data_IF_919710820048
#
_entry.id   IF_919710820048
#
_cell.length_a   1.000
_cell.length_b   1.000
_cell.length_c   1.000
_cell.angle_alpha   90.00
_cell.angle_beta   90.00
_cell.angle_gamma   90.00
#
_symmetry.space_group_name_H-M   'P 1'
#
loop_
_entity.id
_entity.type
_entity.pdbx_description
1 polymer ?
#
# COMPACT_ATOMS: atom_id res chain seq x y z
N UNK A 1 -14.70 20.87 0.64
CA UNK A 1 -15.01 20.69 -1.12
C UNK A 1 -14.31 20.46 -2.09
N UNK A 2 -13.30 21.14 -2.16
CA UNK A 2 -12.92 21.50 -3.53
C UNK A 2 -11.33 20.81 -3.36
N UNK A 3 -10.54 20.36 -2.35
CA UNK A 3 -9.92 19.81 -1.98
C UNK A 3 -10.18 18.15 -2.07
N UNK A 4 -11.42 17.61 -1.69
CA UNK A 4 -11.69 16.62 -2.09
C UNK A 4 -12.11 15.80 -3.40
N UNK A 5 -12.61 16.89 -4.33
CA UNK A 5 -12.44 16.74 -5.43
C UNK A 5 -11.33 16.84 -6.42
N UNK A 6 -10.50 16.88 -6.05
CA UNK A 6 -9.27 16.96 -6.91
C UNK A 6 -8.51 15.35 -6.08
N UNK A 7 -8.68 15.07 -4.81
CA UNK A 7 -8.14 13.73 -4.35
C UNK A 7 -9.19 12.58 -5.26
N UNK A 8 -10.29 13.03 -5.71
CA UNK A 8 -10.91 12.08 -6.74
C UNK A 8 -10.73 11.93 -7.67
N UNK A 9 -10.10 13.04 -8.09
CA UNK A 9 -9.61 13.18 -10.00
C UNK A 9 -8.69 12.12 -9.80
N UNK A 10 -7.67 12.45 -8.88
CA UNK A 10 -6.28 11.78 -8.54
C UNK A 10 -6.24 10.20 -8.67
N UNK A 11 -7.40 9.84 -7.80
CA UNK A 11 -8.16 8.38 -7.41
C UNK A 11 -8.48 8.23 -8.59
N UNK A 12 -9.17 8.71 -9.90
CA UNK A 12 -9.66 7.96 -11.03
C UNK A 12 -8.59 7.88 -12.20
N UNK A 13 -7.87 9.03 -12.32
CA UNK A 13 -6.45 8.98 -12.85
C UNK A 13 -5.27 8.28 -12.55
N UNK A 14 -5.41 7.58 -11.23
CA UNK A 14 -4.66 6.67 -10.77
C UNK A 14 -4.89 4.98 -11.19
N UNK A 15 -5.97 4.89 -11.63
CA UNK A 15 -6.65 3.32 -12.40
C UNK A 15 -5.93 3.50 -13.81
N UNK A 16 -5.40 4.30 -14.51
CA UNK A 16 -4.87 4.28 -15.83
C UNK A 16 -3.28 4.36 -15.22
N UNK A 17 -2.67 3.51 -16.58
CA UNK A 17 -1.11 3.60 -16.17
C UNK A 17 -0.36 4.81 -16.41
N UNK A 18 -1.46 5.24 -17.50
CA UNK A 18 -0.39 6.81 -17.75
C UNK A 18 -1.05 7.76 -16.60
N UNK A 19 -2.26 7.83 -16.15
CA UNK A 19 -2.52 8.72 -14.80
C UNK A 19 -1.90 8.59 -13.34
N UNK A 20 -1.08 6.92 -13.59
CA UNK A 20 -0.36 6.40 -12.08
C UNK A 20 1.31 7.28 -12.62
N UNK A 21 1.93 7.30 -14.17
CA UNK A 21 2.55 8.04 -14.24
C UNK A 21 2.93 9.46 -14.43
N UNK A 22 1.83 10.36 -14.54
CA UNK A 22 1.23 11.39 -14.56
C UNK A 22 1.52 12.25 -13.03
N UNK A 23 1.07 11.26 -12.05
CA UNK A 23 0.62 11.39 -10.90
C UNK A 23 2.48 11.54 -9.80
N UNK A 24 3.70 10.68 -10.74
CA UNK A 24 4.75 10.27 -10.07
C UNK A 24 5.37 11.13 -10.36
N UNK A 25 5.00 11.97 -11.56
CA UNK A 25 6.30 12.94 -12.28
C UNK A 25 5.69 14.17 -12.05
N UNK A 26 4.63 14.84 -11.47
CA UNK A 26 4.20 15.61 -10.75
C UNK A 26 5.23 16.10 -9.87
N UNK A 27 6.20 17.24 -10.06
CA UNK A 27 7.35 17.55 -9.28
C UNK A 27 6.73 17.59 -7.60
N UNK A 28 7.31 16.98 -6.75
CA UNK A 28 6.64 16.56 -5.03
C UNK A 28 5.82 15.90 -5.04
N UNK A 29 4.80 15.65 -6.03
CA UNK A 29 3.30 14.58 -6.37
C UNK A 29 3.44 13.70 -4.89
N UNK A 30 4.34 12.42 -5.30
CA UNK A 30 4.68 11.86 -4.35
C UNK A 30 4.63 12.07 -3.14
N UNK A 31 5.62 13.05 -2.45
CA UNK A 31 6.00 13.35 -1.35
C UNK A 31 4.77 14.12 -0.91
N UNK A 32 3.78 14.50 -1.37
CA UNK A 32 2.69 15.49 -0.79
C UNK A 32 1.56 14.07 -1.03
N UNK A 33 1.16 13.46 -0.87
CA UNK A 33 0.48 12.14 -1.44
C UNK A 33 0.73 11.89 0.04
N UNK A 34 1.90 11.45 0.22
CA UNK A 34 2.98 10.21 1.55
C UNK A 34 2.13 11.61 2.90
N UNK A 35 2.45 13.08 2.59
CA UNK A 35 2.26 13.77 3.90
C UNK A 35 0.36 13.77 3.98
N UNK A 36 0.01 13.90 2.76
CA UNK A 36 -1.53 13.63 3.03
C UNK A 36 -2.02 11.99 4.07
N UNK A 37 -1.50 11.67 3.48
CA UNK A 37 -1.48 10.06 3.99
C UNK A 37 -1.31 10.03 5.28
N UNK A 38 0.04 10.72 5.45
CA UNK A 38 0.11 10.70 7.02
C UNK A 38 -0.46 11.40 8.31
N UNK A 39 -0.73 12.40 8.08
CA UNK A 39 -1.48 13.68 9.00
C UNK A 39 -2.69 13.18 8.97
N UNK A 40 -3.26 12.04 8.43
CA UNK A 40 -5.04 11.74 8.52
C UNK A 40 -5.70 12.63 8.55
N UNK A 41 -5.71 14.16 7.59
CA UNK A 41 -6.47 15.09 7.39
C UNK A 41 -8.03 14.75 7.63
N UNK A 42 -9.31 15.25 8.16
CA UNK A 42 -10.12 14.85 8.34
C UNK A 42 -11.19 14.53 7.29
N UNK A 43 -10.79 14.22 6.07
CA UNK A 43 -11.31 14.02 4.72
C UNK A 43 -10.50 12.54 4.18
N UNK A 44 -10.76 11.52 4.12
CA UNK A 44 -10.28 9.94 3.42
C UNK A 44 -9.55 9.54 3.33
N UNK A 45 -8.27 9.43 4.54
CA UNK A 45 -7.67 9.09 4.34
C UNK A 45 -7.24 7.31 3.52
N UNK A 46 -8.32 6.81 3.41
CA UNK A 46 -8.06 5.34 2.68
C UNK A 46 -7.73 5.75 0.73
N UNK A 47 -8.71 7.06 0.55
CA UNK A 47 -8.62 7.82 -0.97
C UNK A 47 -7.42 7.77 -1.33
N UNK A 48 -6.60 8.35 -0.25
CA UNK A 48 -5.01 8.81 -0.63
C UNK A 48 -3.99 7.36 -0.39
N UNK A 49 -4.14 6.70 -0.07
CA UNK A 49 -3.54 5.39 0.81
C UNK A 49 -3.94 4.55 -0.79
N UNK A 50 -5.72 4.72 -1.59
CA UNK A 50 -5.78 3.88 -2.69
C UNK A 50 -5.08 4.56 -3.76
N UNK A 51 -4.43 5.82 -4.32
CA UNK A 51 -3.97 6.65 -4.94
C UNK A 51 -2.73 5.41 -4.66
N UNK A 52 -1.91 5.82 -3.82
CA UNK A 52 -0.75 5.68 -3.67
C UNK A 52 -0.33 3.59 -3.99
N UNK A 53 -0.93 3.32 -3.42
CA UNK A 53 -1.44 1.32 -3.57
C UNK A 53 -1.31 1.71 -5.44
N UNK A 54 -2.42 2.36 -5.96
CA UNK A 54 -2.08 2.21 -7.52
C UNK A 54 -1.30 2.36 -8.54
N UNK A 55 -0.30 3.47 -7.79
CA UNK A 55 0.72 3.92 -8.47
C UNK A 55 2.09 2.56 -8.30
N UNK A 56 2.15 1.84 -7.30
CA UNK A 56 2.38 0.91 -6.75
C UNK A 56 2.95 -0.37 -8.10
N UNK A 57 1.34 -0.55 -8.77
CA UNK A 57 1.49 -1.52 -9.62
C UNK A 57 1.93 -1.00 -10.94
N UNK A 58 2.51 0.03 -11.02
CA UNK A 58 3.33 0.32 -12.60
C UNK A 58 4.95 0.28 -12.14
N UNK A 59 5.36 -0.58 -13.47
CA UNK A 59 6.47 -1.04 -12.96
C UNK A 59 7.74 0.01 -13.34
N UNK A 60 7.44 1.45 -14.10
CA UNK A 60 7.89 2.55 -14.13
C UNK A 60 8.00 3.11 -12.74
N UNK A 61 7.06 3.04 -12.46
CA UNK A 61 6.79 3.99 -10.40
C UNK A 61 7.57 3.25 -9.74
N UNK A 62 8.09 2.46 -9.62
CA UNK A 62 8.51 1.32 -8.51
C UNK A 62 9.86 1.67 -8.48
N UNK A 63 10.62 1.60 -8.84
CA UNK A 63 12.12 2.41 -8.45
C UNK A 63 11.83 3.76 -8.15
N UNK A 64 11.09 4.72 -7.96
CA UNK A 64 11.22 6.11 -7.82
C UNK A 64 10.07 6.05 -6.04
N UNK A 65 8.88 5.09 -5.83
CA UNK A 65 8.55 4.46 -4.67
C UNK A 65 9.53 4.01 -3.98
N UNK A 66 10.45 3.26 -4.46
CA UNK A 66 11.39 2.28 -3.67
C UNK A 66 12.63 3.33 -3.12
N UNK A 67 12.88 3.87 -3.68
CA UNK A 67 14.37 5.33 -3.42
C UNK A 67 13.18 6.26 -2.76
N UNK A 68 12.06 6.17 -2.03
CA UNK A 68 11.62 7.13 -1.34
C UNK A 68 11.49 6.33 0.25
N UNK A 69 11.99 6.43 1.39
CA UNK A 69 12.25 6.16 2.27
C UNK A 69 10.40 6.21 3.23
N UNK A 70 10.21 7.30 3.32
CA UNK A 70 8.73 7.78 3.85
C UNK A 70 7.78 7.02 2.75
N UNK A 71 7.49 6.85 1.55
CA UNK A 71 6.65 5.87 1.11
C UNK A 71 6.85 4.29 1.43
N UNK A 72 8.08 3.80 1.80
CA UNK A 72 8.25 2.57 2.40
C UNK A 72 7.96 2.65 3.70
N UNK A 73 8.04 3.70 4.86
CA UNK A 73 7.66 3.90 6.09
C UNK A 73 6.01 3.79 6.31
N UNK A 74 5.58 4.43 5.35
CA UNK A 74 4.17 4.33 5.32
C UNK A 74 3.27 3.37 5.33
N UNK A 75 3.97 2.79 3.91
CA UNK A 75 3.13 1.46 3.54
C UNK A 75 3.30 0.51 4.36
N UNK A 76 4.64 -0.02 5.00
CA UNK A 76 4.59 -0.95 6.07
C UNK A 76 3.87 -0.84 8.02
N UNK A 77 3.79 0.70 7.87
CA UNK A 77 2.80 1.34 9.15
C UNK A 77 1.83 0.91 8.84
N UNK A 78 1.17 0.91 7.32
CA UNK A 78 -0.27 0.06 7.02
C UNK A 78 -0.65 -0.71 7.44
N UNK A 79 0.25 -1.75 7.86
CA UNK A 79 0.55 -2.98 8.61
C UNK A 79 -0.11 -3.21 9.96
N UNK A 80 0.08 -2.45 10.68
CA UNK A 80 -0.04 -2.16 12.18
C UNK A 80 -1.39 -1.34 11.88
N UNK A 81 -2.20 -0.58 11.64
CA UNK A 81 -3.15 -0.22 11.57
C UNK A 81 -4.35 -0.17 12.42
N UNK A 82 -5.10 0.41 12.76
CA UNK A 82 -6.41 -0.04 13.72
C UNK A 82 -7.60 -0.05 12.18
N UNK A 83 -7.36 0.45 11.32
CA UNK A 83 -8.20 0.69 9.74
C UNK A 83 -8.29 -0.81 9.63
N UNK A 84 -8.57 -1.84 8.98
CA UNK A 84 -8.76 -2.45 8.20
C UNK A 84 -8.37 -2.76 6.75
N UNK A 85 -9.14 -1.89 6.04
CA UNK A 85 -9.30 -0.83 4.78
C UNK A 85 -7.60 -0.32 4.73
N UNK A 86 -6.91 0.40 5.75
CA UNK A 86 -5.46 0.87 5.39
C UNK A 86 -4.75 -0.26 5.15
N UNK A 87 -4.72 -1.40 6.49
CA UNK A 87 -3.92 -2.54 6.39
C UNK A 87 -4.01 -3.67 5.18
N UNK A 88 -5.30 -3.61 4.74
CA UNK A 88 -5.92 -3.83 3.35
C UNK A 88 -4.99 -3.37 2.09
N UNK A 89 -5.09 -2.24 2.04
CA UNK A 89 -4.43 -1.43 1.10
C UNK A 89 -2.69 -1.25 1.00
N UNK A 90 -2.16 -1.60 2.46
CA UNK A 90 -0.62 -1.15 2.73
C UNK A 90 -0.33 -3.06 2.26
N UNK A 91 -1.08 -3.73 2.51
CA UNK A 91 -0.57 -5.12 2.17
C UNK A 91 -0.21 -5.38 0.71
N UNK A 92 -1.33 -5.31 -0.10
CA UNK A 92 -1.48 -4.97 -1.52
C UNK A 92 -1.01 -4.31 -2.16
N UNK A 93 -0.48 -2.79 -1.53
CA UNK A 93 0.47 -1.68 -2.47
C UNK A 93 2.07 -3.00 -2.07
N UNK A 94 2.34 -3.11 -0.84
CA UNK A 94 4.14 -4.07 -0.83
C UNK A 94 3.83 -4.78 -1.71
N UNK A 95 2.50 -6.13 -1.96
CA UNK A 95 2.98 -6.69 -3.05
C UNK A 95 2.90 -6.67 -4.12
N UNK A 96 1.75 -5.63 -4.77
CA UNK A 96 2.27 -4.79 -5.75
C UNK A 96 3.54 -4.16 -6.42
N UNK A 97 4.30 -3.83 -5.40
CA UNK A 97 5.89 -3.11 -5.56
C UNK A 97 6.63 -4.70 -5.78
N UNK A 98 6.74 -6.15 -4.92
CA UNK A 98 7.35 -6.85 -5.30
C UNK A 98 7.20 -8.09 -6.12
N UNK A 99 5.87 -7.88 -6.70
CA UNK A 99 5.72 -8.71 -7.75
C UNK A 99 6.07 -8.67 -9.08
N UNK A 100 6.80 -9.37 -9.86
CA UNK A 100 7.98 -9.17 -11.18
C UNK A 100 8.78 -7.77 -10.57
N UNK A 101 9.52 -7.56 -9.60
CA UNK A 101 10.50 -5.97 -9.21
C UNK A 101 11.27 -6.75 -8.44
N UNK A 102 12.63 -7.60 -8.90
CA UNK A 102 13.63 -7.95 -8.26
C UNK A 102 14.38 -6.51 -7.67
N UNK A 103 14.42 -5.56 -7.50
CA UNK A 103 14.80 -4.42 -6.99
C UNK A 103 14.55 -4.32 -5.27
N UNK A 104 12.92 -4.44 -5.58
CA UNK A 104 11.97 -4.12 -4.52
C UNK A 104 11.84 -5.09 -3.64
N UNK A 105 13.01 -6.40 -3.40
CA UNK A 105 13.09 -7.31 -2.43
C UNK A 105 14.11 -7.18 -2.04
N UNK A 106 15.22 -6.50 -2.66
CA UNK A 106 16.39 -5.68 -2.09
C UNK A 106 16.27 -4.76 -0.86
N UNK A 107 15.63 -4.00 -1.36
CA UNK A 107 14.75 -2.78 -0.32
C UNK A 107 13.97 -3.42 0.74
N UNK A 108 12.78 -4.03 -0.05
CA UNK A 108 11.84 -4.58 1.13
C UNK A 108 12.10 -5.64 2.12
N UNK A 109 13.28 -6.37 1.80
CA UNK A 109 13.71 -7.61 2.21
C UNK A 109 14.69 -7.27 3.65
N UNK A 110 13.86 -6.57 4.68
CA UNK A 110 14.16 -6.03 5.88
C UNK A 110 13.70 -6.74 6.99
N UNK A 111 14.57 -6.92 8.34
CA UNK A 111 13.65 -7.71 9.43
C UNK A 111 12.23 -6.92 9.68
N UNK A 112 12.48 -5.49 9.72
CA UNK A 112 11.12 -5.19 9.90
C UNK A 112 10.10 -5.01 9.55
N UNK A 113 10.13 -4.85 8.31
CA UNK A 113 9.04 -5.09 7.17
C UNK A 113 8.59 -6.69 7.52
N UNK A 114 9.35 -7.77 7.24
CA UNK A 114 9.26 -8.95 7.83
C UNK A 114 8.39 -9.48 9.68
N UNK A 115 8.34 -9.00 10.00
CA UNK A 115 7.98 -8.72 11.31
C UNK A 115 6.45 -8.61 11.35
N UNK A 116 6.68 -7.19 10.56
CA UNK A 116 5.37 -6.48 10.50
C UNK A 116 4.41 -7.61 9.52
N UNK A 117 4.67 -8.53 8.42
CA UNK A 117 3.73 -8.66 8.02
C UNK A 117 3.51 -10.35 8.68
N UNK A 118 4.60 -10.60 9.12
CA UNK A 118 4.26 -12.14 10.27
C UNK A 118 3.31 -11.74 11.26
N UNK A 119 3.65 -10.58 11.98
CA UNK A 119 2.34 -10.31 12.74
C UNK A 119 1.12 -9.88 12.52
N UNK A 120 0.63 -9.53 11.42
CA UNK A 120 0.01 -9.23 10.92
C UNK A 120 -0.92 -10.55 10.53
N UNK A 121 -0.26 -11.17 9.14
CA UNK A 121 -0.96 -12.01 9.20
C UNK A 121 -1.27 -13.59 10.03
N UNK A 122 -0.34 -13.86 11.20
CA UNK A 122 -0.51 -14.29 12.72
C UNK A 122 -2.24 -13.58 13.35
N UNK A 123 -2.52 -12.44 13.18
CA UNK A 123 -3.39 -11.89 13.84
C UNK A 123 -4.82 -12.23 13.28
N UNK A 124 -4.46 -11.65 12.10
CA UNK A 124 -6.05 -12.43 10.79
C UNK A 124 -6.02 -13.30 10.69
N UNK A 125 -5.38 -14.65 10.93
CA UNK A 125 -5.17 -16.05 10.91
C UNK A 125 -6.24 -16.37 12.54
N UNK A 126 -6.15 -15.77 13.23
CA UNK A 126 -6.38 -16.03 14.44
C UNK A 126 -8.07 -15.55 14.79
N UNK A 127 -8.16 -14.01 14.08
CA UNK A 127 -9.59 -13.78 13.87
C UNK A 127 -10.03 -14.70 12.49
N UNK A 128 -9.80 -15.93 11.57
CA UNK A 128 -10.83 -16.65 11.43
C UNK A 128 -11.65 -17.36 11.36
N UNK A 129 -11.38 -17.55 13.39
CA UNK A 129 -12.12 -19.30 13.74
C UNK A 129 -13.74 -18.31 14.01
N UNK A 130 -14.60 -17.28 13.20
CA UNK A 130 -15.83 -17.11 13.11
C UNK A 130 -16.56 -17.50 11.73
N UNK A 131 -17.97 -17.53 11.83
CA UNK A 131 -18.42 -17.97 10.88
C UNK A 131 -18.85 -17.41 9.35
N UNK A 132 -18.65 -15.92 9.70
CA UNK A 132 -18.59 -15.03 8.35
C UNK A 132 -17.79 -14.16 7.65
N UNK A 133 -17.12 -14.69 6.58
CA UNK A 133 -16.33 -14.57 6.37
C UNK A 133 -16.43 -13.51 4.48
N UNK A 134 -16.02 -12.32 4.47
CA UNK A 134 -16.24 -11.34 3.51
C UNK A 134 -15.18 -11.48 2.85
N UNK A 135 -15.85 -11.59 1.20
CA UNK A 135 -14.22 -11.84 -0.10
C UNK A 135 -13.45 -10.86 0.71
N UNK A 136 -13.44 -9.65 0.91
CA UNK A 136 -12.34 -8.83 1.54
C UNK A 136 -11.33 -9.13 2.33
N UNK A 137 -11.90 -9.71 2.90
CA UNK A 137 -11.00 -10.34 4.52
C UNK A 137 -9.81 -11.19 3.78
N UNK A 138 -11.01 -12.39 2.68
CA UNK A 138 -9.72 -13.54 2.22
C UNK A 138 -9.13 -12.60 1.49
N UNK A 139 -8.85 -12.03 0.48
CA UNK A 139 -8.55 -11.27 -0.28
C UNK A 139 -7.14 -10.51 0.59
N UNK A 140 -7.71 -9.99 1.93
CA UNK A 140 -6.51 -9.65 2.43
C UNK A 140 -5.69 -10.64 3.07
N UNK A 141 -6.03 -11.53 3.43
CA UNK A 141 -5.46 -12.96 4.43
C UNK A 141 -4.08 -13.58 2.72
N UNK A 142 -4.78 -13.77 1.59
CA UNK A 142 -3.69 -14.30 0.50
C UNK A 142 -2.50 -13.36 0.16
N UNK A 143 -2.98 -11.88 0.50
CA UNK A 143 -1.92 -10.43 0.32
C UNK A 143 -0.61 -10.79 1.63
N UNK A 144 -1.56 -11.01 2.58
CA UNK A 144 -0.03 -11.16 3.46
C UNK A 144 0.28 -12.87 3.50
N UNK A 145 -0.38 -13.64 3.11
CA UNK A 145 0.26 -15.00 3.22
C UNK A 145 1.62 -15.15 1.89
N UNK A 146 1.15 -14.30 0.86
CA UNK A 146 2.05 -14.35 -0.62
C UNK A 146 3.35 -13.10 0.17
N UNK A 147 3.34 -12.01 0.61
CA UNK A 147 4.02 -11.10 1.61
C UNK A 147 5.14 -12.09 2.11
N UNK A 148 4.76 -13.11 3.13
CA UNK A 148 5.44 -13.92 3.82
C UNK A 148 6.57 -14.42 3.11
N UNK A 149 5.62 -15.34 2.51
CA UNK A 149 6.05 -16.38 1.44
C UNK A 149 7.31 -15.50 0.22
N UNK A 150 6.95 -14.28 -0.20
CA UNK A 150 8.43 -13.32 -1.04
C UNK A 150 9.21 -12.97 0.00
N UNK A 151 8.89 -12.49 1.24
CA UNK A 151 10.01 -12.18 2.03
C UNK A 151 11.32 -12.78 2.64
N UNK A 152 10.20 -14.38 2.85
CA UNK A 152 11.25 -15.39 3.21
C UNK A 152 12.22 -16.55 2.14
N UNK A 153 11.49 -15.93 1.04
CA UNK A 153 12.60 -16.48 -0.56
C UNK A 153 14.11 -15.94 -0.25
#
# INVERSE_FOLDING_TARGET
MLAIAWIKLLLNLSFGEDGQQMIVKLNGGLDQLIEMARYKHRNSPDMILLILHNICFSPANKPKILANDKAVVLLSACLESDSLAARRIGASAIWALLHNYQKAKVTLKNPSLKRRVDEAFMSEKKCLQQPQEGQEKTYHIKCLETLVQLLSS
#
